data_IF_835349353233
#
_entry.id   IF_835349353233
#
_cell.length_a   1.000
_cell.length_b   1.000
_cell.length_c   1.000
_cell.angle_alpha   90.00
_cell.angle_beta   90.00
_cell.angle_gamma   90.00
#
_symmetry.space_group_name_H-M   'P 1'
#
loop_
_entity.id
_entity.type
_entity.pdbx_description
1 polymer ?
#
# COMPACT_ATOMS: atom_id res chain seq x y z
N UNK A 1 43.95 -25.81 -70.44
CA UNK A 1 43.65 -26.41 -69.04
C UNK A 1 43.02 -25.34 -68.39
N UNK A 2 42.20 -25.10 -68.09
CA UNK A 2 41.36 -24.47 -67.11
C UNK A 2 40.83 -24.21 -65.72
N UNK A 3 41.79 -23.68 -64.50
CA UNK A 3 41.83 -24.35 -62.92
C UNK A 3 40.83 -23.36 -63.07
N UNK A 4 39.56 -24.04 -61.97
CA UNK A 4 38.64 -23.27 -61.41
C UNK A 4 39.28 -23.46 -60.09
N UNK A 5 39.05 -22.12 -59.23
CA UNK A 5 38.97 -21.82 -58.01
C UNK A 5 37.90 -21.52 -57.48
N UNK A 6 37.83 -22.49 -56.67
CA UNK A 6 36.06 -22.80 -55.74
C UNK A 6 36.67 -21.82 -54.45
N UNK A 7 35.85 -20.92 -54.55
CA UNK A 7 36.14 -19.91 -53.21
C UNK A 7 34.91 -20.29 -52.70
N UNK A 8 35.06 -20.96 -50.76
CA UNK A 8 34.18 -21.43 -50.15
C UNK A 8 34.08 -20.33 -49.18
N UNK A 9 32.77 -19.13 -49.27
CA UNK A 9 32.39 -18.29 -48.51
C UNK A 9 32.06 -19.10 -46.52
N UNK A 10 32.43 -19.17 -45.66
CA UNK A 10 32.14 -19.19 -44.50
C UNK A 10 31.41 -18.34 -44.11
N UNK A 11 30.13 -18.43 -44.18
CA UNK A 11 29.32 -17.03 -42.84
C UNK A 11 29.31 -17.24 -41.95
N UNK A 12 30.38 -16.89 -40.97
CA UNK A 12 30.06 -17.18 -39.76
C UNK A 12 28.65 -16.36 -38.78
N UNK A 13 27.51 -17.28 -38.39
CA UNK A 13 26.88 -16.93 -38.06
C UNK A 13 27.26 -16.24 -36.54
N UNK A 14 27.25 -15.04 -36.01
CA UNK A 14 27.58 -14.75 -34.57
C UNK A 14 26.54 -14.64 -33.60
N UNK A 15 25.93 -15.61 -33.49
CA UNK A 15 24.62 -15.57 -32.20
C UNK A 15 25.07 -14.78 -30.94
N UNK A 16 24.83 -13.38 -31.13
CA UNK A 16 24.54 -12.04 -29.93
C UNK A 16 23.40 -12.78 -29.22
N UNK A 17 24.30 -13.51 -27.95
CA UNK A 17 22.87 -13.69 -27.16
C UNK A 17 22.84 -12.32 -25.91
N UNK A 18 22.33 -11.80 -26.76
CA UNK A 18 21.73 -11.02 -25.47
C UNK A 18 20.98 -11.07 -24.42
N UNK A 19 21.93 -11.53 -23.14
CA UNK A 19 21.22 -11.59 -21.75
C UNK A 19 20.42 -10.57 -21.79
N UNK A 20 18.94 -11.22 -21.61
CA UNK A 20 18.52 -10.51 -20.81
C UNK A 20 18.54 -10.79 -19.45
N UNK A 21 18.72 -9.87 -18.74
CA UNK A 21 19.16 -9.56 -17.21
C UNK A 21 17.07 -9.79 -16.40
N UNK A 22 16.84 -10.67 -16.48
CA UNK A 22 15.47 -11.09 -16.12
C UNK A 22 15.58 -9.92 -14.46
N UNK A 23 15.14 -9.30 -14.18
CA UNK A 23 15.14 -8.31 -12.65
C UNK A 23 14.43 -9.46 -11.96
N UNK A 24 15.08 -9.71 -10.81
CA UNK A 24 14.06 -10.83 -10.06
C UNK A 24 12.94 -9.47 -9.62
N UNK A 25 11.88 -10.31 -9.36
CA UNK A 25 10.74 -9.32 -9.14
C UNK A 25 11.19 -8.95 -7.30
N UNK A 26 10.72 -7.85 -7.54
CA UNK A 26 11.01 -7.25 -6.33
C UNK A 26 9.68 -7.87 -5.08
N UNK A 27 11.26 -8.08 -3.96
CA UNK A 27 10.39 -8.70 -2.66
C UNK A 27 9.10 -7.61 -1.86
N UNK A 28 8.88 -8.41 -0.70
CA UNK A 28 7.54 -7.75 -0.41
C UNK A 28 8.46 -6.68 0.57
N UNK A 29 9.61 -7.29 0.89
CA UNK A 29 10.66 -6.40 1.93
C UNK A 29 11.27 -5.42 1.11
N UNK A 30 11.76 -5.35 0.08
CA UNK A 30 11.70 -4.52 -1.09
C UNK A 30 11.06 -3.37 -1.63
N UNK A 31 9.51 -3.44 -1.19
CA UNK A 31 8.68 -2.69 -1.83
C UNK A 31 8.51 -1.67 -0.55
N UNK A 32 8.66 -2.63 1.01
CA UNK A 32 8.35 -2.01 1.94
C UNK A 32 9.57 -0.81 2.44
N UNK A 33 11.27 -1.17 2.10
CA UNK A 33 12.09 -0.24 1.97
C UNK A 33 12.48 0.72 1.08
N UNK A 34 11.70 0.28 0.19
CA UNK A 34 11.73 1.19 -1.44
C UNK A 34 10.96 2.91 -0.81
N UNK A 35 9.42 2.39 -0.42
CA UNK A 35 8.54 3.31 -0.21
C UNK A 35 8.76 3.97 1.61
N UNK A 36 9.88 3.11 2.05
CA UNK A 36 10.13 3.74 3.53
C UNK A 36 10.79 4.95 3.11
N UNK A 37 11.73 4.63 2.15
CA UNK A 37 12.70 5.51 1.89
C UNK A 37 12.44 6.89 0.94
N UNK A 38 11.20 6.58 0.14
CA UNK A 38 10.68 7.67 -0.45
C UNK A 38 9.96 8.60 0.22
N UNK A 39 8.91 7.93 1.34
CA UNK A 39 8.60 8.95 2.87
C UNK A 39 9.67 9.39 3.85
N UNK A 40 10.50 9.04 4.10
CA UNK A 40 11.48 9.63 5.07
C UNK A 40 12.45 10.80 3.67
N UNK A 41 12.78 10.32 2.57
CA UNK A 41 12.91 11.90 2.03
C UNK A 41 11.68 13.09 2.19
N UNK A 42 10.59 12.92 1.67
CA UNK A 42 9.64 13.79 2.19
C UNK A 42 9.56 14.13 3.12
N UNK A 43 9.21 13.56 4.39
CA UNK A 43 9.75 13.85 6.00
C UNK A 43 11.30 14.57 6.09
N UNK A 44 11.61 14.21 5.67
CA UNK A 44 12.92 15.64 6.16
C UNK A 44 12.98 16.87 5.33
N UNK A 45 12.29 16.59 4.13
CA UNK A 45 11.86 18.04 3.72
C UNK A 45 11.00 18.96 3.99
N UNK A 46 10.12 18.53 4.96
CA UNK A 46 8.93 18.90 5.20
C UNK A 46 9.16 19.86 6.19
N UNK A 47 9.70 20.49 6.91
CA UNK A 47 9.87 21.33 8.03
C UNK A 47 10.72 22.18 7.16
N UNK A 48 10.67 22.38 5.79
CA UNK A 48 11.21 23.55 5.08
C UNK A 48 10.36 24.29 4.15
N UNK A 49 8.45 23.79 4.50
CA UNK A 49 7.74 24.39 3.78
C UNK A 49 6.11 23.96 4.62
N UNK A 50 6.53 22.77 5.42
CA UNK A 50 4.84 22.28 5.38
C UNK A 50 4.38 23.42 6.85
N UNK A 51 4.64 24.22 7.22
CA UNK A 51 3.65 25.15 7.99
C UNK A 51 3.17 26.09 7.13
N UNK A 52 3.54 26.58 5.96
CA UNK A 52 2.84 27.46 5.05
C UNK A 52 1.85 26.93 4.01
N UNK A 53 2.37 25.35 3.97
CA UNK A 53 1.89 24.50 2.91
C UNK A 53 2.00 22.92 3.04
N UNK A 54 1.01 22.63 4.27
CA UNK A 54 0.64 21.93 4.93
C UNK A 54 -0.15 20.53 3.66
N UNK A 55 -0.81 21.02 2.77
CA UNK A 55 -1.10 20.21 1.48
C UNK A 55 -0.30 19.52 1.24
N UNK A 56 0.92 20.26 0.93
CA UNK A 56 1.66 19.87 -0.08
C UNK A 56 2.72 18.35 0.25
N UNK A 57 2.48 18.82 1.54
CA UNK A 57 2.91 17.33 2.55
C UNK A 57 2.30 16.15 1.97
N UNK A 58 0.74 16.44 2.84
CA UNK A 58 -0.03 14.96 2.48
C UNK A 58 -0.17 14.89 1.17
N UNK A 59 0.16 15.67 -0.22
CA UNK A 59 0.42 14.57 -1.26
C UNK A 59 1.26 14.24 -2.05
N UNK A 60 2.20 14.64 -1.21
CA UNK A 60 3.50 14.01 -1.51
C UNK A 60 3.33 12.73 -1.06
N UNK A 61 3.27 12.16 0.27
CA UNK A 61 3.10 11.10 1.20
C UNK A 61 2.02 10.13 0.60
N UNK A 62 0.68 11.05 -0.07
CA UNK A 62 -0.70 10.38 -0.74
C UNK A 62 0.05 9.47 -2.26
N UNK A 63 0.86 10.44 -3.25
CA UNK A 63 1.28 10.00 -4.37
C UNK A 63 2.36 8.60 -3.77
N UNK A 64 2.99 8.53 -2.72
CA UNK A 64 3.95 7.53 -2.26
C UNK A 64 2.98 6.33 -2.12
N UNK A 65 1.54 6.19 -0.98
CA UNK A 65 1.23 5.41 -0.76
C UNK A 65 0.28 4.63 -1.62
N UNK A 66 -0.34 5.72 -2.47
CA UNK A 66 -1.30 4.74 -3.83
C UNK A 66 -0.64 4.31 -4.36
N UNK A 67 0.41 3.82 -4.73
CA UNK A 67 1.50 3.04 -5.64
C UNK A 67 1.29 1.72 -4.82
N UNK A 68 1.33 1.62 -3.26
CA UNK A 68 1.58 0.31 -2.46
C UNK A 68 0.38 0.15 -1.89
N UNK A 69 -0.75 0.96 -1.45
CA UNK A 69 -1.75 0.42 -0.93
C UNK A 69 -2.50 0.13 -1.22
N UNK A 70 -3.68 -1.13 -1.24
CA UNK A 70 -4.67 -1.49 -1.54
C UNK A 70 -5.66 -0.97 -0.63
N UNK A 71 -5.96 0.79 -0.74
CA UNK A 71 -6.70 1.28 0.17
C UNK A 71 -8.22 0.74 -0.22
N UNK A 72 -8.47 0.18 -1.60
CA UNK A 72 -9.83 -0.37 -2.00
C UNK A 72 -10.50 -1.76 -1.24
N UNK A 73 -9.20 -2.65 -1.07
CA UNK A 73 -9.29 -3.64 -0.08
C UNK A 73 -9.09 -4.15 1.21
N UNK A 74 -8.33 -2.74 2.21
CA UNK A 74 -8.23 -2.19 3.33
C UNK A 74 -9.87 -1.54 3.55
N UNK A 75 -10.44 -0.49 2.61
CA UNK A 75 -11.85 0.01 3.02
C UNK A 75 -12.86 -1.36 3.45
N UNK A 76 -12.63 -2.17 2.05
CA UNK A 76 -13.72 -3.58 2.03
C UNK A 76 -13.58 -4.77 3.78
N UNK A 77 -12.17 -4.22 3.90
CA UNK A 77 -11.89 -5.28 4.84
C UNK A 77 -12.75 -4.58 6.25
N UNK A 78 -12.87 -3.10 6.03
CA UNK A 78 -12.78 -2.51 7.30
C UNK A 78 -14.98 -2.70 7.32
N UNK A 79 -15.01 -2.14 6.15
CA UNK A 79 -16.86 -2.35 5.74
C UNK A 79 -17.71 -3.87 6.65
N UNK A 80 -16.49 -5.12 6.19
CA UNK A 80 -16.90 -6.10 7.10
C UNK A 80 -17.88 -6.78 6.23
N UNK A 81 -19.13 -7.10 6.89
CA UNK A 81 -19.93 -8.12 6.55
C UNK A 81 -21.14 -6.90 5.45
N UNK A 82 -20.65 -6.05 5.45
CA UNK A 82 -21.84 -4.38 4.63
C UNK A 82 -20.84 -4.83 3.31
N UNK A 83 -19.34 -5.73 3.12
CA UNK A 83 -19.26 -5.87 1.97
C UNK A 83 -18.32 -6.73 1.04
N UNK A 84 -19.18 -8.00 1.56
CA UNK A 84 -18.80 -9.28 1.65
C UNK A 84 -18.99 -9.80 -0.52
N UNK A 85 -18.63 -10.76 -0.05
CA UNK A 85 -18.65 -11.04 -1.99
C UNK A 85 -20.25 -11.64 -1.81
N UNK A 86 -20.36 -12.26 -0.87
CA UNK A 86 -21.90 -12.92 -0.50
C UNK A 86 -22.93 -12.33 -0.70
N UNK A 87 -23.21 -10.80 0.24
CA UNK A 87 -23.88 -9.89 0.22
C UNK A 87 -23.54 -9.49 -1.07
N UNK A 88 -22.48 -8.83 -2.04
CA UNK A 88 -22.62 -8.86 -3.49
C UNK A 88 -23.28 -9.32 -4.34
N UNK A 89 -23.27 -10.92 -4.19
CA UNK A 89 -24.14 -11.63 -5.02
C UNK A 89 -25.10 -11.73 -4.87
N UNK A 90 -26.11 -11.56 -3.22
CA UNK A 90 -27.10 -11.79 -3.07
C UNK A 90 -28.34 -10.48 -3.06
N UNK A 91 -27.23 -9.28 -4.39
CA UNK A 91 -27.74 -8.03 -4.31
C UNK A 91 -28.77 -7.98 -5.37
N UNK A 92 -29.77 -7.11 -6.31
CA UNK A 92 -30.30 -6.81 -7.54
C UNK A 92 -28.94 -6.06 -8.14
N UNK A 93 -29.59 -5.79 -9.87
CA UNK A 93 -27.86 -4.81 -10.44
C UNK A 93 -27.81 -3.63 -9.54
N UNK A 94 -29.30 -3.02 -8.93
CA UNK A 94 -29.28 -1.57 -8.48
C UNK A 94 -28.55 -1.69 -7.30
N UNK A 95 -28.46 -2.91 -6.45
CA UNK A 95 -27.91 -2.62 -4.82
C UNK A 95 -26.66 -3.02 -5.36
N UNK A 96 -26.40 -3.96 -5.90
CA UNK A 96 -24.69 -3.81 -6.43
C UNK A 96 -23.93 -2.89 -6.98
N UNK A 97 -24.67 -1.72 -7.91
CA UNK A 97 -24.25 -0.55 -7.95
C UNK A 97 -24.13 0.51 -6.82
N UNK A 98 -25.13 0.31 -5.89
CA UNK A 98 -25.13 0.99 -4.54
C UNK A 98 -23.90 0.60 -4.00
N UNK A 99 -23.46 -0.58 -3.67
CA UNK A 99 -22.58 -1.05 -2.84
C UNK A 99 -21.41 -0.66 -3.06
N UNK A 100 -21.10 -1.08 -4.56
CA UNK A 100 -19.70 -0.45 -5.53
C UNK A 100 -19.44 1.00 -5.22
N UNK A 101 -20.43 1.97 -5.33
CA UNK A 101 -20.47 3.49 -4.90
C UNK A 101 -20.31 3.69 -3.62
N UNK A 102 -20.85 2.73 -2.71
CA UNK A 102 -20.41 3.18 -1.12
C UNK A 102 -19.02 2.47 -1.29
N UNK A 103 -18.83 1.81 -1.81
CA UNK A 103 -17.00 1.31 -1.47
C UNK A 103 -16.03 2.32 -1.91
N UNK A 104 -16.33 2.80 -2.99
CA UNK A 104 -15.31 3.65 -3.76
C UNK A 104 -15.50 5.07 -2.87
N UNK A 105 -16.48 5.65 -2.52
CA UNK A 105 -16.16 6.85 -1.66
C UNK A 105 -16.19 6.35 -0.04
N UNK A 106 -16.12 5.30 0.28
CA UNK A 106 -15.18 4.81 1.67
C UNK A 106 -13.93 5.00 1.66
N UNK A 107 -13.54 4.10 0.11
CA UNK A 107 -12.18 3.74 -0.01
C UNK A 107 -11.74 5.67 -0.26
N UNK A 108 -12.19 6.44 -0.52
CA UNK A 108 -11.47 8.23 -0.72
C UNK A 108 -11.20 8.42 0.41
N UNK A 109 -12.29 8.02 1.03
CA UNK A 109 -12.44 8.24 2.83
C UNK A 109 -11.69 8.00 3.76
N UNK A 110 -11.45 6.38 3.76
CA UNK A 110 -10.03 5.96 4.10
C UNK A 110 -8.71 6.61 3.75
N UNK A 111 -8.74 6.52 2.70
CA UNK A 111 -7.42 6.99 1.75
C UNK A 111 -6.66 8.34 2.31
N UNK A 112 -7.75 9.21 2.17
CA UNK A 112 -7.57 10.82 2.92
C UNK A 112 -7.17 10.88 4.16
N UNK A 113 -8.03 10.17 5.24
CA UNK A 113 -8.35 10.35 6.11
C UNK A 113 -6.48 9.26 6.92
N UNK A 114 -6.54 8.61 6.13
CA UNK A 114 -5.19 7.62 6.83
C UNK A 114 -4.02 8.70 6.64
N UNK A 115 -3.86 9.28 5.41
CA UNK A 115 -2.66 9.50 5.22
C UNK A 115 -2.61 10.97 6.00
N UNK A 116 -3.81 12.14 6.48
CA UNK A 116 -3.56 12.86 7.63
C UNK A 116 -3.26 12.51 8.57
N UNK A 117 -4.18 11.74 9.14
CA UNK A 117 -3.87 10.94 10.67
C UNK A 117 -2.59 10.49 10.55
N UNK A 118 -2.00 9.78 9.95
CA UNK A 118 -0.51 8.89 10.36
C UNK A 118 0.27 9.66 9.46
N UNK A 119 0.35 10.48 8.29
CA UNK A 119 1.19 11.51 7.95
C UNK A 119 1.71 12.34 9.01
N UNK A 120 0.49 13.37 9.54
CA UNK A 120 0.97 14.16 10.61
C UNK A 120 2.35 13.81 11.52
N UNK A 121 1.61 12.23 12.17
CA UNK A 121 2.73 11.53 12.99
C UNK A 121 3.91 11.14 12.56
N UNK A 122 4.37 11.04 11.36
CA UNK A 122 5.58 10.68 10.57
C UNK A 122 6.47 11.87 10.78
N UNK A 123 6.34 12.84 10.42
CA UNK A 123 7.04 14.53 10.95
C UNK A 123 7.68 14.38 12.09
N UNK A 124 7.31 13.22 13.36
CA UNK A 124 8.05 13.21 14.50
C UNK A 124 9.69 12.24 14.13
N UNK A 125 9.55 11.61 13.28
CA UNK A 125 10.72 10.42 12.65
C UNK A 125 11.65 11.13 11.57
N UNK A 126 11.68 12.25 11.67
CA UNK A 126 12.30 12.81 10.22
C UNK A 126 13.75 12.94 10.82
N UNK A 127 14.61 12.70 11.59
CA UNK A 127 16.10 11.42 12.57
C UNK A 127 15.80 10.54 12.79
N UNK A 128 14.73 10.00 12.48
CA UNK A 128 14.65 8.12 12.80
C UNK A 128 15.60 7.65 11.81
N UNK A 129 16.61 6.45 13.22
CA UNK A 129 16.96 5.22 12.09
C UNK A 129 15.81 4.18 12.44
N UNK A 130 16.24 3.68 11.08
CA UNK A 130 14.99 2.95 10.51
C UNK A 130 15.55 0.87 10.41
N UNK A 131 15.02 0.11 10.75
CA UNK A 131 16.01 -1.24 10.44
C UNK A 131 14.65 -1.70 10.15
N UNK A 132 14.26 -2.89 8.64
CA UNK A 132 13.68 -3.41 8.12
C UNK A 132 14.07 -5.00 8.06
N UNK A 133 13.38 -5.86 8.81
CA UNK A 133 13.81 -7.68 8.66
C UNK A 133 14.13 -7.72 7.51
N UNK A 134 14.69 -8.87 6.97
CA UNK A 134 15.03 -9.56 6.09
C UNK A 134 14.27 -10.55 5.57
N UNK A 135 14.23 -10.83 3.87
CA UNK A 135 12.93 -11.84 3.78
C UNK A 135 13.57 -13.37 3.68
N UNK A 136 12.36 -14.36 3.85
CA UNK A 136 12.49 -15.25 4.20
C UNK A 136 13.09 -15.82 2.58
N UNK A 137 13.32 -16.73 2.66
CA UNK A 137 14.05 -18.26 1.56
C UNK A 137 13.40 -18.36 0.78
N UNK A 138 11.80 -18.03 1.24
CA UNK A 138 10.90 -18.88 0.37
C UNK A 138 9.99 -17.92 -0.17
N UNK A 139 10.22 -16.62 0.38
CA UNK A 139 9.06 -15.39 0.51
C UNK A 139 8.40 -15.25 -1.76
N UNK A 140 9.37 -16.03 -2.28
CA UNK A 140 8.78 -15.04 -3.35
C UNK A 140 7.99 -16.27 -4.29
N UNK A 141 7.96 -17.11 -3.29
CA UNK A 141 6.50 -18.29 -3.54
C UNK A 141 5.34 -18.01 -2.71
N UNK A 142 5.48 -17.10 -1.93
CA UNK A 142 4.69 -16.48 -0.43
C UNK A 142 3.13 -15.73 -1.57
N UNK A 143 2.08 -15.59 -1.28
CA UNK A 143 1.25 -14.66 -1.51
C UNK A 143 0.87 -13.84 -0.49
N UNK A 144 1.48 -14.11 0.93
CA UNK A 144 1.26 -12.90 1.80
C UNK A 144 2.46 -13.14 2.74
N UNK A 145 3.11 -11.77 3.19
CA UNK A 145 4.14 -11.50 3.86
C UNK A 145 3.83 -11.02 4.80
N UNK A 146 4.41 -11.07 6.29
CA UNK A 146 4.66 -9.84 7.43
C UNK A 146 5.76 -9.14 6.92
N UNK A 147 6.11 -7.73 6.59
CA UNK A 147 7.59 -7.30 7.07
C UNK A 147 7.64 -6.33 8.27
N UNK A 148 8.48 -6.66 9.05
CA UNK A 148 8.69 -5.77 10.53
C UNK A 148 9.56 -4.77 10.10
N UNK A 149 9.21 -3.44 10.83
CA UNK A 149 10.00 -2.61 10.48
C UNK A 149 10.24 -1.58 12.05
N UNK A 150 11.44 -1.91 12.75
CA UNK A 150 11.92 -0.82 13.54
C UNK A 150 12.49 0.59 13.39
N UNK A 151 11.66 1.42 14.24
CA UNK A 151 11.83 2.90 14.03
C UNK A 151 12.41 3.11 15.50
N UNK A 152 13.49 3.91 15.07
CA UNK A 152 14.36 4.41 16.55
C UNK A 152 14.44 5.59 16.49
N UNK A 153 13.79 6.25 17.23
CA UNK A 153 13.36 7.78 17.62
C UNK A 153 14.64 8.24 18.43
N UNK A 154 15.08 9.57 18.15
CA UNK A 154 16.29 10.16 19.54
C UNK A 154 15.93 10.11 20.65
N UNK A 155 14.85 10.14 20.93
CA UNK A 155 14.63 9.62 22.45
C UNK A 155 14.64 8.88 23.08
N UNK A 156 15.73 7.28 22.47
CA UNK A 156 15.60 6.28 22.55
C UNK A 156 14.48 4.88 22.76
N UNK A 157 13.15 5.31 22.06
CA UNK A 157 12.33 4.99 22.18
C UNK A 157 12.11 4.54 20.78
N UNK A 158 12.11 2.70 20.66
CA UNK A 158 11.79 2.48 19.66
C UNK A 158 10.21 1.69 19.20
N UNK A 159 9.72 1.74 18.09
CA UNK A 159 8.58 1.72 17.50
C UNK A 159 8.89 0.23 16.86
N UNK A 160 7.79 -0.38 16.82
CA UNK A 160 7.36 -1.68 16.02
C UNK A 160 6.25 -1.56 15.06
N UNK A 161 6.69 -1.48 13.70
CA UNK A 161 5.42 -1.45 12.77
C UNK A 161 5.63 -3.10 11.93
N UNK A 162 4.43 -3.31 11.76
CA UNK A 162 4.16 -4.52 10.85
C UNK A 162 3.24 -4.50 9.56
N UNK A 163 3.86 -4.39 8.65
CA UNK A 163 3.56 -4.18 7.26
C UNK A 163 2.28 -5.99 6.86
N UNK A 164 1.39 -5.93 6.49
CA UNK A 164 1.10 -7.26 5.60
C UNK A 164 0.54 -6.92 4.66
N UNK A 165 1.95 -7.75 3.93
CA UNK A 165 1.81 -7.18 2.25
C UNK A 165 0.59 -8.57 2.09
N UNK A 166 0.41 -8.27 0.50
CA UNK A 166 -0.73 -9.47 -0.09
C UNK A 166 -0.19 -9.79 -1.77
N UNK A 167 0.29 -10.29 -2.27
CA UNK A 167 0.14 -10.30 -3.94
C UNK A 167 -1.34 -9.65 -4.45
N UNK A 168 -0.81 -8.99 -5.04
CA UNK A 168 -2.39 -7.98 -6.09
C UNK A 168 -2.19 -9.57 -7.00
N UNK A 169 -3.41 -9.52 -8.14
CA UNK A 169 -3.60 -10.28 -9.45
C UNK A 169 -2.58 -10.02 -10.54
N UNK A 170 -1.88 -9.32 -10.42
CA UNK A 170 -1.18 -9.05 -11.20
C UNK A 170 0.52 -9.49 -11.25
N UNK A 171 0.58 -9.67 -9.60
CA UNK A 171 1.90 -10.27 -8.91
C UNK A 171 2.20 -9.39 -7.89
N UNK A 172 2.24 -8.16 -8.22
CA UNK A 172 2.37 -6.88 -7.41
C UNK A 172 2.48 -7.04 -5.96
N UNK A 173 3.13 -6.51 -5.20
CA UNK A 173 3.43 -6.89 -3.50
C UNK A 173 2.52 -5.38 -2.83
N UNK A 174 1.42 -5.73 -2.32
CA UNK A 174 0.52 -4.68 -2.00
C UNK A 174 0.66 -4.48 -0.35
N UNK A 175 0.45 -3.29 0.13
CA UNK A 175 0.05 -3.34 1.74
C UNK A 175 -1.71 -3.41 1.65
N UNK A 176 -1.73 -4.22 2.46
CA UNK A 176 -3.45 -4.97 3.25
C UNK A 176 -3.63 -4.41 4.26
N UNK A 177 -2.64 -4.29 5.47
CA UNK A 177 -3.14 -3.97 6.48
C UNK A 177 -1.45 -3.78 6.85
N UNK A 178 -1.63 -3.22 8.15
CA UNK A 178 -0.59 -2.29 9.09
C UNK A 178 -1.06 -2.62 10.77
N UNK A 179 0.15 -3.27 11.65
CA UNK A 179 -0.05 -2.96 12.53
C UNK A 179 0.81 -2.50 13.62
N UNK A 180 0.77 -1.43 14.33
CA UNK A 180 1.96 -0.52 15.00
C UNK A 180 1.55 -1.01 16.70
N UNK A 181 2.70 -0.94 17.25
CA UNK A 181 2.90 -1.86 18.47
C UNK A 181 1.77 -2.53 19.17
N UNK A 182 1.37 -3.54 18.38
CA UNK A 182 0.47 -4.43 18.76
C UNK A 182 -1.00 -4.11 18.30
N UNK A 183 -1.04 -3.09 17.83
CA UNK A 183 -2.33 -2.31 17.44
C UNK A 183 -2.85 -2.58 16.19
N UNK A 184 -3.65 -3.09 15.61
CA UNK A 184 -4.00 -3.93 14.49
C UNK A 184 -5.15 -2.86 13.90
N UNK A 185 -4.92 -2.11 12.99
CA UNK A 185 -5.31 -0.94 12.35
C UNK A 185 -6.86 -1.38 11.79
N UNK A 186 -6.52 -2.37 10.85
CA UNK A 186 -7.57 -3.27 10.47
C UNK A 186 -8.72 -3.36 11.13
N UNK A 187 -8.52 -4.10 12.19
CA UNK A 187 -9.23 -4.45 12.94
C UNK A 187 -10.39 -3.25 13.89
N UNK A 188 -9.45 -2.15 14.28
CA UNK A 188 -9.98 -1.37 14.77
C UNK A 188 -10.87 -0.12 14.53
N UNK A 189 -10.04 -0.03 13.36
CA UNK A 189 -11.25 0.60 11.78
C UNK A 189 -11.90 -0.58 11.57
N UNK A 190 -12.45 -1.59 11.75
CA UNK A 190 -13.78 -2.47 11.08
C UNK A 190 -14.62 -2.86 12.88
N UNK A 191 -14.11 -3.00 13.71
CA UNK A 191 -14.73 -2.32 14.95
C UNK A 191 -15.42 -0.85 15.24
N UNK A 192 -14.93 -0.03 14.49
CA UNK A 192 -15.89 1.38 14.70
C UNK A 192 -16.54 1.25 13.64
N UNK A 193 -16.86 0.79 12.72
CA UNK A 193 -17.83 0.99 11.39
C UNK A 193 -18.40 -0.09 11.58
N UNK A 194 -18.35 -1.21 12.24
CA UNK A 194 -19.29 -1.82 13.02
C UNK A 194 -20.31 -1.11 13.28
N UNK A 195 -19.69 -0.62 14.66
CA UNK A 195 -20.29 0.31 16.05
C UNK A 195 -20.99 1.27 15.20
N UNK A 196 -20.48 2.16 14.21
CA UNK A 196 -21.06 3.16 13.36
C UNK A 196 -22.47 2.73 12.87
N UNK A 197 -22.36 1.55 12.03
CA UNK A 197 -23.77 0.94 11.41
C UNK A 197 -24.80 0.32 12.28
N UNK A 198 -24.47 -0.32 13.05
CA UNK A 198 -25.11 -0.50 14.23
C UNK A 198 -26.54 1.21 15.06
N UNK A 199 -25.64 1.45 14.76
CA UNK A 199 -25.93 2.93 15.47
C UNK A 199 -26.69 3.44 14.26
N UNK A 200 -26.97 3.59 13.17
CA UNK A 200 -27.18 3.92 12.11
C UNK A 200 -28.33 3.26 11.26
N UNK A 201 -28.65 2.21 11.98
CA UNK A 201 -29.57 1.10 11.82
C UNK A 201 -29.14 0.30 10.26
N UNK A 202 -27.74 0.26 9.89
CA UNK A 202 -27.31 0.11 8.66
C UNK A 202 -27.17 0.81 7.52
N UNK A 203 -27.80 1.73 7.49
CA UNK A 203 -27.60 3.08 6.33
C UNK A 203 -26.05 3.35 6.25
N UNK A 204 -25.26 2.63 5.72
CA UNK A 204 -24.17 2.47 5.13
C UNK A 204 -23.64 4.27 4.80
N UNK A 205 -24.54 5.04 4.29
CA UNK A 205 -24.32 6.03 3.31
C UNK A 205 -23.82 7.26 4.13
N UNK A 206 -24.51 7.17 5.58
CA UNK A 206 -25.17 7.98 6.90
C UNK A 206 -23.29 7.48 7.36
N UNK A 207 -23.03 6.33 7.46
CA UNK A 207 -21.92 5.82 8.29
C UNK A 207 -20.33 6.65 7.49
N UNK A 208 -20.91 6.44 6.41
CA UNK A 208 -19.72 6.60 5.43
C UNK A 208 -19.56 9.10 5.39
N UNK A 209 -20.55 9.42 5.70
CA UNK A 209 -20.75 10.78 5.96
C UNK A 209 -20.13 11.28 7.18
N UNK A 210 -20.57 10.33 7.64
CA UNK A 210 -20.18 10.80 9.53
C UNK A 210 -18.12 10.61 9.10
N UNK A 211 -17.87 9.71 8.87
CA UNK A 211 -16.79 9.16 8.89
C UNK A 211 -15.29 9.89 8.07
N UNK A 212 -16.37 10.61 7.19
CA UNK A 212 -16.13 11.97 6.55
C UNK A 212 -15.71 13.30 7.01
N UNK A 213 -16.72 13.22 8.33
CA UNK A 213 -16.65 14.18 9.34
C UNK A 213 -15.84 14.41 9.83
N UNK A 214 -15.56 13.33 10.71
CA UNK A 214 -14.35 13.75 11.72
C UNK A 214 -13.28 14.02 11.07
N UNK A 215 -12.68 13.36 10.12
CA UNK A 215 -11.42 14.04 9.11
C UNK A 215 -11.30 15.36 9.23
N UNK A 216 -12.53 15.96 8.96
CA UNK A 216 -11.88 17.50 8.44
C UNK A 216 -11.65 18.32 9.94
N UNK A 217 -12.36 17.85 10.85
CA UNK A 217 -12.26 18.72 12.28
C UNK A 217 -10.55 18.42 13.06
N UNK A 218 -10.11 17.54 12.48
CA UNK A 218 -7.99 17.11 13.22
C UNK A 218 -7.69 18.06 12.87
#
# INVERSE_FOLDING_TARGET
MKLRLHFSLVLGLYLLAIGVNAQEPATAHDVVRETTSQVMVVVQEAPSYVDDDPERYYQQIQVILDDVVDFRGFARGVMGPYATSERYRSLDEAGREQLRAQLDRFTEVMRTGMVRTYGKGLLAFGGASIEISKPSLDEAQQSRVSVEQLIFSDDAQSYVVMYQMGRSKSGEWQLRNMIIESINLGEIYRNQFQAAARKENGAIDAVIAQWAAVEIDE
#
